data_IF_699194352372
#
_entry.id   IF_699194352372
#
_cell.length_a   1.000
_cell.length_b   1.000
_cell.length_c   1.000
_cell.angle_alpha   90.00
_cell.angle_beta   90.00
_cell.angle_gamma   90.00
#
_symmetry.space_group_name_H-M   'P 1'
#
loop_
_entity.id
_entity.type
_entity.pdbx_description
1 polymer ?
#
# COMPACT_ATOMS: atom_id res chain seq x y z
N UNK A 1 44.94 -13.18 1.29
CA UNK A 1 43.35 -13.61 1.23
C UNK A 1 42.44 -12.43 1.06
N UNK A 2 42.26 -12.51 0.04
CA UNK A 2 41.18 -11.10 -0.46
C UNK A 2 40.05 -11.90 -0.61
N UNK A 3 38.88 -11.23 -0.09
CA UNK A 3 37.53 -11.38 -0.01
C UNK A 3 37.23 -11.44 -1.47
N UNK A 4 36.66 -12.53 -2.50
CA UNK A 4 36.19 -12.42 -3.67
C UNK A 4 34.94 -11.60 -3.55
N UNK A 5 34.38 -10.31 -4.13
CA UNK A 5 33.76 -9.32 -4.08
C UNK A 5 32.62 -10.47 -5.50
N UNK A 6 31.80 -10.85 -4.98
CA UNK A 6 30.15 -11.65 -5.65
C UNK A 6 29.78 -10.59 -6.80
N UNK A 7 30.36 -10.53 -7.57
CA UNK A 7 30.13 -9.87 -8.83
C UNK A 7 28.14 -9.96 -8.99
N UNK A 8 27.32 -8.59 -8.60
CA UNK A 8 26.03 -8.80 -9.27
C UNK A 8 26.00 -9.25 -10.51
N UNK A 9 26.63 -9.38 -11.66
CA UNK A 9 26.60 -9.71 -12.74
C UNK A 9 26.33 -11.03 -12.31
N UNK A 10 26.70 -12.11 -11.95
CA UNK A 10 26.93 -13.63 -11.71
C UNK A 10 25.50 -14.28 -11.68
N UNK A 11 24.95 -13.60 -10.64
CA UNK A 11 23.18 -14.21 -10.57
C UNK A 11 22.12 -13.98 -11.66
N UNK A 12 22.34 -12.78 -12.69
CA UNK A 12 21.52 -12.55 -14.08
C UNK A 12 21.53 -13.39 -15.05
N UNK A 13 22.45 -14.27 -15.08
CA UNK A 13 22.50 -15.56 -16.44
C UNK A 13 21.96 -16.62 -16.22
N UNK A 14 20.64 -16.93 -15.47
CA UNK A 14 19.55 -18.30 -15.94
C UNK A 14 18.27 -17.34 -15.95
N UNK A 15 17.73 -17.82 -17.32
CA UNK A 15 16.88 -17.46 -17.82
C UNK A 15 16.16 -16.02 -18.13
N UNK A 16 16.10 -15.68 -19.85
CA UNK A 16 15.78 -14.51 -20.64
C UNK A 16 14.43 -14.97 -20.58
N UNK A 17 13.36 -14.85 -19.33
CA UNK A 17 12.01 -15.17 -19.90
C UNK A 17 11.40 -14.80 -18.94
N UNK A 18 10.52 -13.14 -18.76
CA UNK A 18 10.24 -12.45 -18.06
C UNK A 18 8.99 -14.08 -17.35
N UNK A 19 9.35 -14.56 -16.20
CA UNK A 19 8.02 -15.00 -15.38
C UNK A 19 6.98 -14.15 -15.17
N UNK A 20 5.81 -14.32 -15.43
CA UNK A 20 4.20 -14.25 -14.85
C UNK A 20 4.21 -14.83 -13.69
N UNK A 21 4.25 -14.10 -12.56
CA UNK A 21 3.69 -14.49 -11.26
C UNK A 21 2.83 -14.10 -11.16
N UNK A 22 1.73 -15.29 -10.76
CA UNK A 22 0.77 -15.02 -9.87
C UNK A 22 0.64 -14.03 -8.36
N UNK A 23 -0.22 -12.77 -7.98
CA UNK A 23 -0.14 -12.12 -6.91
C UNK A 23 -1.53 -11.87 -6.99
N UNK A 24 -1.18 -10.89 -5.33
CA UNK A 24 -2.15 -10.63 -4.57
C UNK A 24 -2.10 -8.97 -4.63
N UNK A 25 -3.17 -8.17 -5.51
CA UNK A 25 -3.12 -6.73 -5.23
C UNK A 25 -4.30 -5.88 -4.26
N UNK A 26 -3.99 -5.68 -3.88
CA UNK A 26 -4.95 -4.09 -2.33
C UNK A 26 -4.90 -3.15 -2.85
N UNK A 27 -6.00 -2.37 -2.81
CA UNK A 27 -6.28 -1.41 -2.98
C UNK A 27 -7.51 -0.56 -2.17
N UNK A 28 -6.41 0.27 -1.02
CA UNK A 28 -7.27 1.07 -0.08
C UNK A 28 -7.39 2.41 0.04
N UNK A 29 -9.05 2.77 0.08
CA UNK A 29 -9.31 4.03 0.02
C UNK A 29 -9.39 4.64 1.24
N UNK A 30 -8.97 5.81 1.87
CA UNK A 30 -8.65 6.44 2.68
C UNK A 30 -9.02 8.05 3.11
N UNK A 31 -10.04 8.59 3.92
CA UNK A 31 -9.80 9.87 4.31
C UNK A 31 -8.63 10.07 4.98
N UNK A 32 -8.01 11.66 4.89
CA UNK A 32 -6.82 11.84 5.42
C UNK A 32 -7.64 12.82 6.58
N UNK A 33 -8.68 13.56 6.65
CA UNK A 33 -9.00 14.71 7.13
C UNK A 33 -10.24 14.32 8.16
N UNK A 34 -10.10 14.90 9.08
CA UNK A 34 -11.47 14.42 10.08
C UNK A 34 -12.66 15.10 9.99
N UNK A 35 -13.74 14.21 9.52
CA UNK A 35 -15.33 14.46 9.43
C UNK A 35 -15.47 14.98 8.13
N UNK A 36 -16.50 15.34 7.89
CA UNK A 36 -17.34 16.26 6.86
C UNK A 36 -17.21 17.76 6.74
N UNK A 37 -16.29 18.67 5.85
CA UNK A 37 -16.15 19.79 6.04
C UNK A 37 -14.85 20.58 5.81
N UNK A 38 -14.86 21.76 5.49
CA UNK A 38 -13.67 23.25 5.35
C UNK A 38 -12.44 22.41 5.82
N UNK A 39 -11.77 21.23 5.17
CA UNK A 39 -10.35 21.09 5.17
C UNK A 39 -9.22 21.93 4.74
N UNK A 40 -8.36 22.25 5.20
CA UNK A 40 -7.34 23.53 4.78
C UNK A 40 -6.13 21.92 4.75
N UNK A 41 -6.25 21.21 4.99
CA UNK A 41 -4.61 20.33 4.65
C UNK A 41 -4.38 20.31 3.38
N UNK A 42 -3.72 20.74 2.51
CA UNK A 42 -2.84 20.75 0.96
C UNK A 42 -1.96 19.58 0.73
N UNK A 43 -1.07 19.03 1.84
CA UNK A 43 -0.14 17.78 1.93
C UNK A 43 -0.72 16.45 2.19
N UNK A 44 -2.19 16.28 2.17
CA UNK A 44 -3.09 15.20 2.52
C UNK A 44 -2.17 13.90 2.08
N UNK A 45 -1.22 14.05 0.69
CA UNK A 45 -0.05 12.54 0.25
C UNK A 45 0.73 12.66 0.70
N UNK A 46 1.79 13.16 1.55
CA UNK A 46 2.78 13.31 2.50
C UNK A 46 2.34 12.86 3.48
N UNK A 47 1.49 13.39 4.40
CA UNK A 47 1.02 12.89 5.68
C UNK A 47 0.71 11.07 5.39
N UNK A 48 0.12 11.18 4.45
CA UNK A 48 -0.77 9.59 4.33
C UNK A 48 0.63 8.83 4.03
N UNK A 49 1.13 9.11 2.95
CA UNK A 49 2.49 8.11 2.74
C UNK A 49 3.67 8.34 4.03
N UNK A 50 3.91 9.30 4.72
CA UNK A 50 4.47 8.99 5.64
C UNK A 50 4.09 8.06 7.29
N UNK A 51 2.79 8.59 7.41
CA UNK A 51 1.89 7.80 8.14
C UNK A 51 2.26 6.10 7.80
N UNK A 52 2.14 5.69 6.74
CA UNK A 52 1.96 4.42 5.83
C UNK A 52 3.49 3.93 6.44
N UNK A 53 4.72 4.45 5.94
CA UNK A 53 5.91 4.02 5.80
C UNK A 53 6.48 3.84 7.16
N UNK A 54 5.71 4.97 8.59
CA UNK A 54 6.14 4.28 9.70
C UNK A 54 5.59 2.87 10.50
N UNK A 55 4.11 3.17 9.79
CA UNK A 55 3.19 1.58 10.79
C UNK A 55 4.14 0.71 9.66
N UNK A 56 3.93 0.73 8.18
CA UNK A 56 4.89 -0.67 7.45
C UNK A 56 6.08 -1.06 8.32
N UNK A 57 6.77 0.32 8.41
CA UNK A 57 8.46 -0.51 9.35
C UNK A 57 8.29 -0.96 10.59
N UNK A 58 6.95 -0.58 11.74
CA UNK A 58 6.86 -1.17 13.04
C UNK A 58 6.19 -2.61 12.57
N UNK A 59 5.20 -2.56 11.66
CA UNK A 59 4.81 -4.40 11.58
C UNK A 59 5.97 -4.85 10.88
N UNK A 60 6.96 -4.63 10.13
CA UNK A 60 7.89 -5.21 9.20
C UNK A 60 8.65 -5.62 10.79
N UNK A 61 9.04 -5.19 11.73
CA UNK A 61 9.84 -5.65 12.61
C UNK A 61 9.30 -6.44 13.74
N UNK A 62 7.71 -6.33 13.97
CA UNK A 62 7.16 -7.42 14.84
C UNK A 62 6.72 -8.72 13.92
N UNK A 63 6.41 -8.68 12.39
CA UNK A 63 6.47 -9.77 11.89
C UNK A 63 6.72 -10.19 10.58
N UNK A 64 8.11 -9.52 10.41
CA UNK A 64 9.09 -9.96 9.18
C UNK A 64 8.31 -9.33 7.80
N UNK A 65 7.46 -9.05 7.88
CA UNK A 65 6.92 -8.48 6.89
C UNK A 65 6.74 -6.97 6.73
N UNK A 66 7.22 -6.50 5.20
CA UNK A 66 7.17 -5.16 5.31
C UNK A 66 6.05 -5.01 3.94
N UNK A 67 4.86 -4.09 4.43
CA UNK A 67 3.54 -4.07 3.29
C UNK A 67 3.98 -2.31 2.42
N UNK A 68 4.80 -2.94 1.13
CA UNK A 68 5.08 -1.76 0.58
C UNK A 68 3.68 -1.33 -0.46
N UNK A 69 3.30 0.07 -0.61
CA UNK A 69 2.63 0.66 -1.47
C UNK A 69 2.95 1.76 -2.35
N UNK A 70 2.08 1.80 -3.40
CA UNK A 70 2.13 3.31 -3.87
C UNK A 70 0.45 4.23 -3.52
N UNK A 71 0.98 5.58 -3.41
CA UNK A 71 0.11 5.98 -3.05
C UNK A 71 -0.33 7.25 -4.19
N UNK A 72 -1.87 7.55 -4.15
CA UNK A 72 -2.16 8.36 -4.73
C UNK A 72 -3.02 9.49 -4.56
N UNK A 73 -3.46 10.32 -4.78
CA UNK A 73 -4.73 11.36 -4.79
C UNK A 73 -5.45 11.32 -5.32
N UNK A 74 -6.65 10.71 -4.51
CA UNK A 74 -8.09 10.82 -5.17
C UNK A 74 -9.11 11.35 -4.84
N UNK A 75 -10.08 11.41 -5.29
CA UNK A 75 -11.50 11.82 -4.52
C UNK A 75 -12.71 10.60 -4.86
N UNK A 76 -13.29 11.11 -3.24
CA UNK A 76 -14.57 9.57 -3.20
C UNK A 76 -15.75 10.46 -3.26
N UNK A 77 -16.57 10.10 -4.18
CA UNK A 77 -17.82 11.09 -4.60
C UNK A 77 -18.67 9.78 -3.95
N UNK A 78 -19.94 10.26 -3.88
CA UNK A 78 -21.33 9.92 -3.52
C UNK A 78 -22.61 10.56 -3.17
N UNK A 79 -23.39 10.54 -3.02
CA UNK A 79 -24.46 11.43 -2.67
C UNK A 79 -24.60 12.44 -2.18
N UNK A 80 -24.33 13.50 -2.07
CA UNK A 80 -24.67 14.53 -1.40
C UNK A 80 -25.92 14.76 -0.27
N UNK A 81 -27.08 14.19 -0.30
CA UNK A 81 -27.92 13.88 0.50
C UNK A 81 -27.11 13.38 2.11
N UNK A 82 -25.99 12.12 1.33
CA UNK A 82 -25.30 11.26 2.33
C UNK A 82 -24.56 12.01 2.54
N UNK A 83 -24.03 13.80 2.78
CA UNK A 83 -22.75 14.17 3.55
C UNK A 83 -21.95 14.83 2.06
N UNK A 84 -22.27 14.10 0.93
CA UNK A 84 -20.78 13.93 0.37
C UNK A 84 -20.38 15.55 -0.24
N UNK A 85 -19.62 16.21 -0.05
CA UNK A 85 -18.90 17.83 -0.23
C UNK A 85 -19.41 18.01 -2.32
N UNK A 86 -19.86 19.24 -2.51
CA UNK A 86 -19.83 19.15 -3.72
C UNK A 86 -18.41 18.77 -4.28
N UNK A 87 -18.23 18.49 -5.61
CA UNK A 87 -16.61 17.81 -6.08
C UNK A 87 -16.49 16.54 -5.32
N UNK A 88 -16.95 16.58 -4.07
CA UNK A 88 -16.35 14.78 -3.95
C UNK A 88 -15.33 15.50 -2.52
N UNK A 89 -14.75 14.20 -1.73
CA UNK A 89 -14.47 14.29 -0.42
C UNK A 89 -12.63 14.18 -0.73
N UNK A 90 -11.82 14.51 -0.50
CA UNK A 90 -10.37 14.38 -0.86
C UNK A 90 -9.66 13.17 -0.32
N UNK A 91 -9.53 12.03 -1.09
CA UNK A 91 -8.89 11.01 -0.35
C UNK A 91 -7.67 10.52 -0.64
N UNK A 92 -7.05 9.64 0.10
CA UNK A 92 -6.08 8.88 -0.64
C UNK A 92 -6.29 7.02 -0.98
N UNK A 93 -5.52 6.99 -2.22
CA UNK A 93 -5.98 5.54 -2.90
C UNK A 93 -4.09 5.01 -2.54
N UNK A 94 -4.36 4.20 -2.17
CA UNK A 94 -2.96 3.18 -1.77
C UNK A 94 -2.79 1.98 -2.62
N UNK A 95 -2.02 1.72 -3.09
CA UNK A 95 -2.01 0.09 -4.20
C UNK A 95 -1.14 -0.38 -3.72
N UNK A 96 -1.16 -1.72 -3.14
CA UNK A 96 0.04 -2.55 -2.72
C UNK A 96 -0.37 -4.15 -3.35
N UNK A 97 0.83 -4.60 -3.30
CA UNK A 97 1.25 -6.14 -4.23
C UNK A 97 2.03 -6.84 -3.92
N UNK A 98 1.62 -8.59 -3.13
CA UNK A 98 2.52 -9.05 -2.80
C UNK A 98 4.05 -9.57 -3.60
N UNK A 99 5.02 -9.03 -2.97
CA UNK A 99 6.25 -9.54 -3.85
C UNK A 99 6.02 -11.05 -3.68
N UNK A 100 6.32 -11.81 -4.37
CA UNK A 100 6.45 -13.49 -3.98
C UNK A 100 8.28 -13.50 -3.66
N UNK A 101 9.34 -12.72 -4.13
CA UNK A 101 10.56 -12.87 -3.70
C UNK A 101 10.44 -12.59 -2.21
N UNK A 102 10.06 -11.84 -1.86
CA UNK A 102 9.84 -11.39 -0.36
C UNK A 102 9.10 -11.85 0.52
N UNK A 103 7.92 -12.37 0.28
CA UNK A 103 6.99 -12.65 0.83
C UNK A 103 6.47 -14.05 0.47
N UNK A 104 6.71 -15.05 0.99
CA UNK A 104 6.50 -16.43 1.14
C UNK A 104 4.03 -16.85 1.19
N UNK A 105 3.76 -16.20 2.55
CA UNK A 105 3.03 -16.26 2.68
C UNK A 105 2.05 -15.03 2.77
N UNK A 106 1.02 -15.46 1.62
CA UNK A 106 -0.14 -14.23 1.35
C UNK A 106 -0.92 -14.16 2.07
N UNK A 107 -0.90 -15.14 3.27
CA UNK A 107 -2.41 -14.99 3.85
C UNK A 107 -1.98 -14.22 5.38
N UNK A 108 -0.69 -14.37 5.45
CA UNK A 108 0.11 -13.18 6.92
C UNK A 108 0.32 -12.04 6.18
N UNK A 109 0.65 -11.83 4.81
CA UNK A 109 0.60 -10.51 4.23
C UNK A 109 -0.62 -9.81 4.52
N UNK A 110 -1.69 -10.25 3.94
CA UNK A 110 -3.31 -9.78 4.04
C UNK A 110 -3.60 -9.21 5.00
N UNK A 111 -3.31 -10.39 6.16
CA UNK A 111 -3.59 -10.31 7.73
C UNK A 111 -2.78 -8.60 8.37
N UNK A 112 -1.53 -8.53 7.93
CA UNK A 112 -0.19 -7.65 8.23
C UNK A 112 -0.92 -6.27 7.20
N UNK A 113 -1.34 -6.31 6.05
CA UNK A 113 -2.26 -4.94 5.56
C UNK A 113 -3.29 -4.38 6.26
N UNK A 114 -4.21 -5.49 6.42
CA UNK A 114 -5.62 -5.33 7.04
C UNK A 114 -4.79 -4.68 8.77
N UNK A 115 -4.18 -5.26 9.31
CA UNK A 115 -3.66 -4.31 10.64
C UNK A 115 -3.20 -3.26 10.22
N UNK A 116 -2.28 -2.99 9.59
CA UNK A 116 -1.42 -2.05 9.14
C UNK A 116 -2.92 -0.58 8.63
N UNK A 117 -3.93 -1.02 7.84
CA UNK A 117 -4.99 -0.14 7.29
C UNK A 117 -5.91 0.13 8.50
N UNK A 118 -6.35 -0.95 9.75
CA UNK A 118 -6.81 -0.47 10.73
C UNK A 118 -6.06 0.56 11.60
N UNK A 119 -4.64 0.79 11.83
CA UNK A 119 -3.89 1.73 12.35
C UNK A 119 -3.87 3.14 11.92
N UNK A 120 -3.94 2.96 10.24
CA UNK A 120 -4.16 3.89 9.44
C UNK A 120 -5.91 4.65 9.46
N UNK A 121 -6.82 3.74 9.51
CA UNK A 121 -8.39 4.51 10.16
C UNK A 121 -8.08 5.05 10.97
N UNK A 122 -7.73 4.53 12.52
CA UNK A 122 -7.34 4.94 13.84
C UNK A 122 -6.85 6.74 13.94
N UNK A 123 -5.47 6.14 13.03
CA UNK A 123 -4.37 7.76 13.46
C UNK A 123 -5.18 8.63 12.38
N UNK A 124 -5.71 8.54 11.32
CA UNK A 124 -6.96 9.09 10.83
C UNK A 124 -8.07 9.99 10.99
N UNK A 125 -8.89 9.08 11.98
CA UNK A 125 -10.23 9.14 13.04
C UNK A 125 -11.03 8.80 11.78
N UNK A 126 -10.71 7.91 10.73
CA UNK A 126 -11.64 7.98 9.71
C UNK A 126 -12.85 6.53 10.32
N UNK A 127 -14.28 7.18 10.04
CA UNK A 127 -15.46 5.95 10.38
C UNK A 127 -15.22 4.39 9.42
N UNK A 128 -14.68 4.62 8.39
CA UNK A 128 -15.23 3.96 7.71
C UNK A 128 -13.99 3.54 6.49
N UNK A 129 -13.17 2.74 6.54
CA UNK A 129 -12.09 2.90 5.15
C UNK A 129 -12.63 1.02 4.51
N UNK A 130 -12.21 1.12 3.09
CA UNK A 130 -12.10 0.05 2.19
C UNK A 130 -11.12 -0.52 1.54
N UNK A 131 -10.63 -2.05 1.69
CA UNK A 131 -9.92 -2.58 1.28
C UNK A 131 -10.41 -3.43 -0.09
N UNK A 132 -9.83 -3.63 -0.77
CA UNK A 132 -10.52 -4.28 -2.28
C UNK A 132 -9.29 -5.14 -2.24
N UNK A 133 -9.05 -6.49 -2.95
CA UNK A 133 -8.21 -7.59 -3.18
C UNK A 133 -8.66 -8.23 -4.57
N UNK A 134 -7.51 -8.20 -4.84
CA UNK A 134 -7.63 -8.98 -6.67
C UNK A 134 -6.69 -9.73 -6.77
N UNK A 135 -6.75 -10.41 -7.45
CA UNK A 135 -5.46 -11.71 -7.92
C UNK A 135 -4.97 -10.90 -9.30
N UNK A 136 -4.03 -10.72 -9.22
CA UNK A 136 -3.39 -10.03 -10.49
C UNK A 136 -1.91 -10.94 -10.98
N UNK A 137 -1.62 -10.74 -11.82
CA UNK A 137 -0.29 -11.24 -12.99
C UNK A 137 0.91 -10.63 -12.75
N UNK A 138 1.97 -10.69 -11.95
CA UNK A 138 3.01 -9.61 -12.07
C UNK A 138 4.61 -10.02 -12.56
N UNK A 139 4.76 -9.29 -13.58
CA UNK A 139 6.03 -9.67 -14.70
C UNK A 139 6.99 -8.73 -13.92
N UNK A 140 8.13 -9.35 -13.81
CA UNK A 140 9.21 -8.22 -13.36
C UNK A 140 9.84 -8.11 -14.57
N UNK A 141 10.33 -6.66 -15.22
CA UNK A 141 11.42 -6.30 -16.39
C UNK A 141 12.65 -5.82 -15.74
N UNK A 142 13.70 -6.41 -16.35
CA UNK A 142 15.01 -6.38 -15.96
C UNK A 142 15.67 -5.33 -17.29
#
# INVERSE_FOLDING_TARGET
>A
MEMGMISVKKLFRKAGRSMENKSLRAVIVLGINKGHGSNHETRILEKASLAWQELAADFHQQTGIYVSAVAHKSKTIYHTEWGCPEGGEDTITFTSSVNYEYVKDINAWKDTLIQLTKQLKARFEQETVTIEFEDISLIYLD
#
